data_IF_288833197178
#
_entry.id   IF_288833197178
#
_cell.length_a   1.000
_cell.length_b   1.000
_cell.length_c   1.000
_cell.angle_alpha   90.00
_cell.angle_beta   90.00
_cell.angle_gamma   90.00
#
_symmetry.space_group_name_H-M   'P 1'
#
loop_
_entity.id
_entity.type
_entity.pdbx_description
1 polymer ?
#
# COMPACT_ATOMS: atom_id res chain seq x y z
N UNK A 1 -11.11 -0.13 31.58
CA UNK A 1 -11.02 0.51 30.54
C UNK A 1 -9.94 1.48 30.55
N UNK A 2 -9.14 2.17 30.16
CA UNK A 2 -8.40 3.29 30.17
C UNK A 2 -8.19 3.74 28.74
N UNK A 3 -8.35 4.99 28.63
CA UNK A 3 -7.74 5.53 27.33
C UNK A 3 -6.78 6.02 27.70
N UNK A 4 -5.86 6.41 26.28
CA UNK A 4 -4.44 7.06 26.85
C UNK A 4 -4.11 7.53 25.42
N UNK A 5 -3.73 8.76 25.57
CA UNK A 5 -3.31 9.63 24.47
C UNK A 5 -0.99 9.30 24.65
N UNK A 6 -0.75 8.85 23.80
CA UNK A 6 0.46 8.01 23.64
C UNK A 6 1.17 9.52 22.88
N UNK A 7 2.51 9.99 23.38
CA UNK A 7 3.28 10.48 22.97
C UNK A 7 4.13 10.50 22.10
N UNK A 8 3.79 11.10 20.46
CA UNK A 8 4.44 10.19 19.58
C UNK A 8 5.57 10.34 18.89
N UNK A 9 6.40 11.31 20.34
CA UNK A 9 7.76 11.70 19.55
C UNK A 9 8.93 11.09 20.72
N UNK A 10 7.97 9.76 21.60
CA UNK A 10 8.39 9.23 22.93
C UNK A 10 9.01 7.82 21.61
N UNK A 11 9.50 7.31 21.57
CA UNK A 11 10.46 6.47 21.27
C UNK A 11 9.93 4.98 22.09
N UNK A 12 9.26 5.07 22.89
CA UNK A 12 8.74 4.09 23.95
C UNK A 12 7.56 3.78 23.79
N UNK A 13 6.73 4.94 23.92
CA UNK A 13 5.21 5.29 23.49
C UNK A 13 4.74 4.66 22.11
N UNK A 14 5.83 5.33 20.90
CA UNK A 14 5.51 4.53 19.62
C UNK A 14 6.03 3.13 19.51
N UNK A 15 6.64 2.48 20.12
CA UNK A 15 7.46 1.25 20.71
C UNK A 15 6.20 0.13 21.17
N UNK A 16 5.46 0.99 21.93
CA UNK A 16 4.33 0.06 23.14
C UNK A 16 3.13 -0.20 22.07
N UNK A 17 2.81 1.01 21.02
CA UNK A 17 1.90 1.14 20.14
C UNK A 17 1.97 0.11 19.15
N UNK A 18 3.28 -0.19 18.58
CA UNK A 18 3.51 -0.83 17.86
C UNK A 18 3.21 -2.11 17.78
N UNK A 19 3.99 -2.24 19.14
CA UNK A 19 3.79 -3.87 19.79
C UNK A 19 2.49 -4.41 20.22
N UNK A 20 1.77 -3.61 20.68
CA UNK A 20 0.47 -4.06 21.00
C UNK A 20 -0.21 -4.89 19.51
N UNK A 21 -0.23 -5.10 18.54
CA UNK A 21 -0.35 -5.37 17.52
C UNK A 21 -0.66 -6.68 17.89
N UNK A 22 0.65 -7.44 18.07
CA UNK A 22 0.87 -9.02 18.05
C UNK A 22 -0.55 -9.63 19.21
N UNK A 23 -1.00 -9.02 19.69
CA UNK A 23 -2.48 -9.48 20.50
C UNK A 23 -3.57 -9.55 19.97
N UNK A 24 -3.69 -9.03 18.80
CA UNK A 24 -4.78 -9.34 17.75
C UNK A 24 -4.95 -9.97 16.93
N UNK A 25 -4.07 -10.82 16.45
CA UNK A 25 -3.89 -11.61 15.46
C UNK A 25 -2.79 -12.92 16.30
N UNK A 26 -3.40 -13.03 17.32
CA UNK A 26 -2.88 -14.50 18.43
C UNK A 26 -3.23 -15.51 17.85
N UNK A 27 -2.70 -16.71 17.18
CA UNK A 27 -3.01 -17.79 16.35
C UNK A 27 -3.51 -17.76 15.29
N UNK A 28 -3.69 -16.33 14.64
CA UNK A 28 -4.02 -15.57 12.99
C UNK A 28 -2.16 -17.36 12.05
N UNK A 29 -3.01 -17.99 11.32
CA UNK A 29 -2.28 -18.48 10.23
C UNK A 29 -1.93 -17.75 8.60
N UNK A 30 -2.93 -16.72 8.97
CA UNK A 30 -2.68 -15.50 7.63
C UNK A 30 -1.85 -14.16 7.97
N UNK A 31 -1.63 -14.17 9.03
CA UNK A 31 -1.31 -13.12 9.48
C UNK A 31 0.68 -12.82 9.14
N UNK A 32 0.87 -11.95 8.51
CA UNK A 32 1.97 -11.52 8.63
C UNK A 32 2.46 -10.45 9.48
N UNK A 33 3.37 -10.67 10.59
CA UNK A 33 4.08 -9.62 11.18
C UNK A 33 4.55 -8.87 10.89
N UNK A 34 4.21 -7.28 10.89
CA UNK A 34 5.47 -6.57 10.29
C UNK A 34 6.43 -6.51 11.12
N UNK A 35 7.44 -5.87 10.22
CA UNK A 35 9.22 -5.34 11.09
C UNK A 35 8.72 -4.27 12.41
N UNK A 36 8.94 -5.00 13.14
CA UNK A 36 8.89 -3.32 14.52
C UNK A 36 10.11 -2.55 13.75
N UNK A 37 10.88 -2.50 13.05
CA UNK A 37 11.82 -1.60 12.99
C UNK A 37 10.96 -0.88 11.83
N UNK A 38 10.84 -1.49 10.70
CA UNK A 38 9.99 -0.31 9.81
C UNK A 38 8.64 0.32 10.39
N UNK A 39 7.93 -0.73 11.20
CA UNK A 39 6.58 0.57 11.73
C UNK A 39 7.41 1.92 12.76
N UNK A 40 8.26 1.22 13.55
CA UNK A 40 8.94 2.08 14.26
C UNK A 40 9.37 3.64 13.61
N UNK A 41 10.30 3.29 12.41
CA UNK A 41 10.53 4.34 11.01
C UNK A 41 9.46 5.25 10.30
N UNK A 42 8.19 4.31 10.29
CA UNK A 42 7.09 5.32 9.98
C UNK A 42 6.38 6.08 10.82
N UNK A 43 6.03 5.72 12.08
CA UNK A 43 5.56 6.37 13.06
C UNK A 43 6.68 7.58 13.58
N UNK A 44 8.07 7.65 13.01
CA UNK A 44 8.83 8.73 13.77
C UNK A 44 9.17 10.24 13.07
N UNK A 45 8.24 10.46 13.64
CA UNK A 45 7.47 12.01 13.69
C UNK A 45 8.69 13.05 13.77
N UNK A 46 10.13 12.71 14.06
CA UNK A 46 11.12 13.51 14.11
C UNK A 46 12.26 12.97 12.39
N UNK A 47 11.74 12.15 12.07
CA UNK A 47 12.64 11.59 11.09
C UNK A 47 12.04 11.07 9.68
N UNK A 48 10.59 10.75 9.72
CA UNK A 48 9.75 10.38 8.37
C UNK A 48 9.27 11.64 7.81
N UNK A 49 9.78 12.31 6.70
CA UNK A 49 9.65 14.01 5.53
C UNK A 49 7.70 13.67 5.63
N UNK A 50 6.99 12.81 5.96
CA UNK A 50 5.38 13.09 5.84
C UNK A 50 5.02 14.02 6.91
N UNK A 51 5.58 13.95 8.34
CA UNK A 51 5.24 14.56 9.55
C UNK A 51 5.76 16.00 9.82
N UNK A 52 6.76 16.82 8.40
CA UNK A 52 7.03 18.00 8.01
C UNK A 52 6.07 19.05 7.53
N UNK A 53 4.87 17.90 7.16
CA UNK A 53 3.50 18.92 6.50
C UNK A 53 2.16 17.98 7.32
N UNK A 54 1.99 17.22 8.08
CA UNK A 54 1.58 15.80 8.19
C UNK A 54 1.73 16.13 10.07
N UNK A 55 0.56 15.84 10.65
CA UNK A 55 -0.20 15.59 12.48
C UNK A 55 -0.30 14.24 12.63
N UNK A 56 0.37 13.47 14.02
CA UNK A 56 -0.15 12.22 14.15
C UNK A 56 -0.75 12.31 15.35
N UNK A 57 -1.32 11.68 15.48
CA UNK A 57 -1.98 11.75 17.74
C UNK A 57 -2.01 9.58 17.17
N UNK A 58 -1.17 9.13 19.27
CA UNK A 58 -1.53 7.97 18.73
C UNK A 58 -2.53 7.53 20.25
N UNK A 59 -3.46 6.94 20.20
CA UNK A 59 -4.57 6.35 20.95
C UNK A 59 -3.99 4.93 21.42
N UNK A 60 -4.09 5.00 22.47
CA UNK A 60 -4.41 3.03 22.99
C UNK A 60 -5.48 3.08 24.80
N UNK A 61 -6.57 1.86 24.08
CA UNK A 61 -7.16 1.47 24.98
C UNK A 61 -6.91 0.56 26.04
N UNK A 62 -6.87 0.27 27.22
CA UNK A 62 -6.04 -0.72 27.87
C UNK A 62 -6.70 -0.45 29.13
N UNK A 63 -6.62 -2.36 30.05
CA UNK A 63 -7.40 -2.59 31.49
C UNK A 63 -5.49 -3.50 31.75
N UNK A 64 -6.05 -3.85 32.94
CA UNK A 64 -5.46 -5.03 33.53
C UNK A 64 -4.26 -5.70 33.24
N UNK A 65 -4.94 -6.56 31.88
CA UNK A 65 -4.79 -7.45 30.86
C UNK A 65 -3.37 -7.29 29.84
N UNK A 66 -3.56 -6.22 29.47
CA UNK A 66 -2.73 -5.17 28.48
C UNK A 66 -3.52 -4.43 27.23
N UNK A 67 -3.08 -4.35 26.34
CA UNK A 67 -4.07 -3.42 25.30
C UNK A 67 -5.28 -3.92 24.82
N UNK A 68 -6.18 -3.24 25.02
CA UNK A 68 -7.33 -3.84 24.29
C UNK A 68 -8.13 -3.12 23.00
N UNK A 69 -7.25 -2.07 22.16
CA UNK A 69 -7.27 -1.14 21.10
C UNK A 69 -6.36 -0.17 20.66
N UNK A 70 -5.83 -0.08 19.96
CA UNK A 70 -5.15 1.24 19.46
C UNK A 70 -5.71 2.23 17.79
N UNK A 71 -5.39 3.33 18.02
CA UNK A 71 -5.63 3.73 16.66
C UNK A 71 -4.70 5.09 16.58
N UNK A 72 -4.46 5.59 15.29
CA UNK A 72 -4.38 6.98 15.36
C UNK A 72 -4.84 7.83 14.37
N UNK A 73 -5.30 9.01 14.54
CA UNK A 73 -5.75 10.21 14.21
C UNK A 73 -4.46 11.20 13.43
N UNK A 74 -4.91 11.42 12.18
CA UNK A 74 -3.98 11.98 10.57
C UNK A 74 -4.28 12.96 10.47
N UNK A 75 -3.85 13.98 10.51
CA UNK A 75 -4.04 15.63 9.81
C UNK A 75 -3.02 15.20 8.04
N UNK A 76 -3.21 15.28 7.17
CA UNK A 76 -2.23 15.36 6.04
C UNK A 76 -2.86 16.51 5.31
N UNK A 77 -1.89 17.49 5.82
CA UNK A 77 -2.42 19.08 5.58
C UNK A 77 -2.18 18.90 3.54
N UNK A 78 -1.47 17.84 2.58
CA UNK A 78 -1.23 17.96 1.59
C UNK A 78 -2.42 17.46 0.77
N UNK A 79 -2.97 16.27 1.94
CA UNK A 79 -4.62 15.92 1.24
C UNK A 79 -5.25 17.26 0.85
N UNK A 80 -5.76 17.66 2.31
CA UNK A 80 -6.47 18.41 2.46
C UNK A 80 -6.23 20.08 1.61
N UNK A 81 -4.93 20.53 1.05
CA UNK A 81 -4.27 21.11 0.12
C UNK A 81 -4.56 20.99 -1.46
N UNK A 82 -4.41 19.46 -1.95
CA UNK A 82 -4.76 19.20 -3.02
C UNK A 82 -6.32 18.96 -3.70
N UNK A 83 -6.82 18.37 -2.68
CA UNK A 83 -8.81 18.20 -3.04
C UNK A 83 -9.27 18.93 -2.23
N UNK A 84 -9.12 20.40 -1.38
CA UNK A 84 -9.92 21.31 -0.85
C UNK A 84 -10.46 20.76 -0.19
N UNK A 85 -10.43 19.99 0.57
CA UNK A 85 -11.56 19.67 1.73
C UNK A 85 -10.54 19.33 3.30
N UNK A 86 -11.12 19.28 4.33
CA UNK A 86 -10.81 19.22 5.65
C UNK A 86 -11.08 17.45 6.45
N UNK A 87 -10.44 16.67 5.73
CA UNK A 87 -10.74 15.23 5.65
C UNK A 87 -9.21 15.13 6.58
N UNK A 88 -9.86 14.48 8.03
CA UNK A 88 -9.09 14.08 8.87
C UNK A 88 -8.94 12.49 8.48
N UNK A 89 -7.68 11.74 8.95
CA UNK A 89 -7.85 10.34 8.67
C UNK A 89 -7.25 9.59 10.20
N UNK A 90 -8.19 8.07 9.79
CA UNK A 90 -7.96 7.49 10.95
C UNK A 90 -6.95 6.51 10.58
N UNK A 91 -6.43 5.05 11.36
CA UNK A 91 -5.20 4.54 10.59
C UNK A 91 -4.52 3.70 12.08
N UNK A 92 -3.81 2.61 12.14
CA UNK A 92 -3.39 1.76 12.56
C UNK A 92 -4.27 0.96 14.13
N UNK A 93 -5.01 1.22 13.29
CA UNK A 93 -6.43 0.53 14.13
C UNK A 93 -6.21 -0.79 14.24
N UNK A 94 -6.95 -1.15 15.92
CA UNK A 94 -6.53 -2.83 16.17
C UNK A 94 -7.56 -2.65 17.22
N UNK A 95 -8.35 -3.41 17.25
CA UNK A 95 -9.16 -3.50 18.28
C UNK A 95 -9.91 -5.07 18.70
N UNK A 96 -9.84 -5.71 19.99
CA UNK A 96 -10.37 -6.75 20.77
C UNK A 96 -12.23 -6.51 19.87
N UNK A 97 -12.53 -7.90 19.74
CA UNK A 97 -14.05 -7.50 19.53
C UNK A 97 -15.12 -6.82 20.61
N UNK A 98 -15.12 -5.20 20.71
CA UNK A 98 -15.92 -4.82 21.57
C UNK A 98 -16.12 -3.63 21.01
N UNK A 99 -17.57 -2.95 20.71
CA UNK A 99 -17.81 -1.93 20.16
C UNK A 99 -17.71 -0.85 20.68
N UNK A 100 -17.15 -1.32 22.08
CA UNK A 100 -17.13 0.19 23.07
C UNK A 100 -15.82 0.88 23.06
N UNK A 101 -14.44 -0.94 23.38
CA UNK A 101 -13.51 -0.14 22.87
C UNK A 101 -13.33 0.49 21.49
N UNK A 102 -14.21 0.20 20.12
CA UNK A 102 -13.97 1.10 19.19
C UNK A 102 -14.41 2.24 19.39
N UNK A 103 -15.67 2.22 19.62
CA UNK A 103 -16.45 3.33 19.61
C UNK A 103 -15.47 4.76 20.77
N UNK A 104 -14.68 3.98 22.29
CA UNK A 104 -13.94 4.91 22.80
C UNK A 104 -12.62 5.53 21.75
N UNK A 105 -12.15 4.59 20.87
CA UNK A 105 -10.54 4.69 20.08
C UNK A 105 -11.40 6.16 19.43
N UNK A 106 -12.70 5.64 18.48
CA UNK A 106 -13.08 6.54 17.38
C UNK A 106 -13.54 8.17 18.01
N UNK A 107 -13.85 8.05 18.48
CA UNK A 107 -14.24 9.34 19.62
C UNK A 107 -13.39 10.04 19.58
N UNK A 108 -12.00 9.31 20.42
CA UNK A 108 -10.63 10.05 20.40
C UNK A 108 -10.39 10.64 19.57
N UNK A 109 -10.33 9.81 18.34
CA UNK A 109 -9.99 10.33 17.38
C UNK A 109 -10.38 11.56 16.49
N UNK A 110 -11.75 11.32 16.17
CA UNK A 110 -12.50 12.26 15.61
C UNK A 110 -12.46 13.81 16.69
N UNK A 111 -12.33 13.51 18.25
CA UNK A 111 -12.38 14.62 18.67
C UNK A 111 -11.28 15.09 18.71
N UNK A 112 -10.08 15.08 18.43
CA UNK A 112 -8.80 15.30 17.92
C UNK A 112 -8.79 15.89 16.49
N UNK A 113 -9.04 15.52 15.58
CA UNK A 113 -9.44 15.81 14.54
C UNK A 113 -10.61 17.16 13.95
N UNK A 114 -11.30 17.03 15.04
CA UNK A 114 -12.08 18.23 14.90
C UNK A 114 -11.53 19.31 15.44
N UNK A 115 -10.54 19.48 17.07
CA UNK A 115 -9.40 20.17 17.31
C UNK A 115 -8.48 20.92 15.77
N UNK A 116 -8.29 20.15 15.05
CA UNK A 116 -7.16 20.23 13.77
C UNK A 116 -8.07 20.43 12.92
N UNK A 117 -9.63 20.80 13.24
CA UNK A 117 -10.24 21.78 11.92
C UNK A 117 -10.65 20.67 10.86
N UNK A 118 -10.90 19.56 10.92
CA UNK A 118 -11.28 18.50 10.56
C UNK A 118 -12.44 18.43 10.68
N UNK A 119 -13.28 18.10 9.34
CA UNK A 119 -14.65 18.16 9.27
C UNK A 119 -15.60 16.42 9.33
N UNK A 120 -14.53 15.65 8.77
CA UNK A 120 -14.85 14.70 8.36
C UNK A 120 -13.66 13.67 8.37
N UNK A 121 -13.55 12.34 8.88
CA UNK A 121 -12.88 10.88 9.32
C UNK A 121 -13.00 10.08 8.54
N UNK A 122 -11.76 9.68 7.59
CA UNK A 122 -12.32 8.82 6.34
C UNK A 122 -11.32 7.76 7.10
N UNK A 123 -10.51 6.81 6.40
CA UNK A 123 -9.78 5.44 7.09
C UNK A 123 -10.69 4.44 6.18
N UNK A 124 -8.99 2.96 6.99
CA UNK A 124 -8.16 3.01 7.73
C UNK A 124 -6.86 3.51 6.70
N UNK A 125 -5.88 4.55 6.62
CA UNK A 125 -5.10 5.15 6.37
C UNK A 125 -3.24 4.93 6.88
N UNK A 126 -2.73 3.97 6.76
CA UNK A 126 -1.58 3.77 7.20
C UNK A 126 0.26 4.77 7.23
N UNK A 127 0.32 6.29 6.94
CA UNK A 127 -0.30 6.87 7.55
C UNK A 127 -1.51 7.90 6.05
N UNK A 128 -0.52 7.50 4.80
CA UNK A 128 -0.80 8.16 4.06
C UNK A 128 -1.19 7.21 3.02
N UNK A 129 -2.19 7.83 1.98
CA UNK A 129 -2.51 7.15 0.67
C UNK A 129 -1.80 6.66 0.14
N UNK A 130 -0.46 7.28 -0.37
CA UNK A 130 1.04 6.44 -0.81
C UNK A 130 1.70 5.44 0.68
N UNK A 131 1.10 5.05 1.31
CA UNK A 131 1.47 3.75 2.37
C UNK A 131 0.17 2.86 1.98
N UNK A 132 0.21 1.86 3.08
CA UNK A 132 -0.96 1.00 3.38
C UNK A 132 -2.26 1.94 3.80
N UNK A 133 -2.48 1.31 2.93
CA UNK A 133 -4.89 1.40 3.33
C UNK A 133 -5.57 1.23 2.45
N UNK A 134 -6.73 0.86 3.47
CA UNK A 134 -8.13 0.21 3.31
C UNK A 134 -7.82 -0.91 4.04
N UNK A 135 -9.14 -1.51 4.74
CA UNK A 135 -9.53 -2.13 5.59
C UNK A 135 -10.10 -3.52 4.80
N UNK A 136 -9.23 -4.84 5.25
CA UNK A 136 -9.84 -5.94 4.30
C UNK A 136 -11.14 -6.02 4.68
N UNK A 137 -12.22 -6.23 3.72
CA UNK A 137 -13.20 -7.12 3.84
C UNK A 137 -13.97 -8.31 3.40
N UNK A 138 -12.71 -8.89 2.45
CA UNK A 138 -13.28 -10.17 1.65
C UNK A 138 -11.86 -10.47 1.29
N UNK A 139 -11.50 -12.12 1.55
CA UNK A 139 -10.67 -12.76 1.41
C UNK A 139 -9.70 -13.14 2.18
N UNK A 140 -10.54 -13.16 3.60
CA UNK A 140 -9.46 -13.86 4.76
C UNK A 140 -9.05 -15.11 5.19
N UNK A 141 -9.08 -15.93 4.16
CA UNK A 141 -8.19 -17.39 3.81
C UNK A 141 -7.37 -17.56 3.45
N UNK A 142 -6.25 -16.54 3.31
CA UNK A 142 -4.96 -15.90 2.53
C UNK A 142 -4.20 -14.96 2.98
N UNK A 143 -2.99 -15.19 3.33
CA UNK A 143 -2.21 -13.90 3.51
C UNK A 143 -2.40 -12.53 3.01
N UNK A 144 -1.76 -11.79 3.29
CA UNK A 144 -1.53 -10.27 3.01
C UNK A 144 -0.53 -10.41 1.92
N UNK A 145 -0.69 -9.58 0.33
CA UNK A 145 1.28 -9.73 -0.18
C UNK A 145 1.30 -8.24 0.34
N UNK A 146 2.93 -8.57 -0.01
CA UNK A 146 3.47 -7.27 0.33
C UNK A 146 2.88 -5.82 0.14
N UNK A 147 2.86 -4.87 1.21
CA UNK A 147 1.98 -3.66 1.18
C UNK A 147 1.05 -3.80 1.13
N UNK A 148 0.08 -4.97 1.53
CA UNK A 148 -1.45 -4.86 1.60
C UNK A 148 -1.49 -4.91 2.96
N UNK A 149 -2.80 -4.35 3.10
CA UNK A 149 -3.63 -4.78 4.95
C UNK A 149 -4.15 -5.82 5.42
N UNK A 150 -4.07 -6.14 6.31
CA UNK A 150 -5.03 -7.53 6.78
C UNK A 150 -5.28 -7.02 8.34
N UNK A 151 -6.51 -7.75 8.69
CA UNK A 151 -7.04 -7.40 9.77
C UNK A 151 -8.00 -8.77 10.28
N UNK A 152 -8.40 -8.84 11.68
CA UNK A 152 -9.48 -9.60 11.84
C UNK A 152 -10.83 -9.18 11.15
N UNK A 153 -11.81 -10.38 10.93
CA UNK A 153 -13.11 -10.47 10.10
C UNK A 153 -13.95 -9.69 10.69
N UNK A 154 -14.14 -9.37 11.82
CA UNK A 154 -14.81 -8.51 12.33
C UNK A 154 -14.65 -7.21 12.70
N UNK A 155 -13.09 -6.49 12.22
CA UNK A 155 -13.68 -5.52 12.15
C UNK A 155 -14.57 -4.44 11.76
N UNK A 156 -14.62 -4.82 10.38
CA UNK A 156 -16.01 -4.09 9.41
C UNK A 156 -16.93 -3.95 10.28
N UNK A 157 -17.59 -4.46 10.82
CA UNK A 157 -19.01 -4.92 11.41
C UNK A 157 -18.24 -3.73 13.08
N UNK A 158 -17.00 -3.76 13.81
CA UNK A 158 -17.11 -2.88 14.56
C UNK A 158 -17.19 -0.85 14.14
N UNK A 159 -16.37 -0.97 13.02
CA UNK A 159 -16.64 0.47 12.62
C UNK A 159 -17.58 0.87 12.26
N UNK A 160 -18.36 0.00 11.43
CA UNK A 160 -19.50 0.18 10.80
C UNK A 160 -20.96 0.98 11.95
N UNK A 161 -20.32 0.31 12.74
CA UNK A 161 -21.41 0.13 14.14
C UNK A 161 -21.23 1.50 14.98
N UNK A 162 -20.08 1.78 14.72
CA UNK A 162 -19.45 3.51 15.29
C UNK A 162 -20.33 4.78 13.87
N UNK A 163 -20.63 4.45 13.16
CA UNK A 163 -22.07 4.73 12.06
C UNK A 163 -20.29 5.22 10.82
N UNK A 164 -19.17 4.63 10.44
CA UNK A 164 -18.72 5.04 9.01
C UNK A 164 -19.10 3.96 8.03
N UNK A 165 -19.43 4.87 7.12
CA UNK A 165 -20.10 4.49 5.60
C UNK A 165 -19.16 4.05 4.75
N UNK A 166 -18.71 3.12 4.04
CA UNK A 166 -18.63 3.19 2.79
C UNK A 166 -17.91 4.32 1.98
N UNK A 167 -17.01 4.62 1.59
CA UNK A 167 -16.40 5.90 0.91
C UNK A 167 -16.07 5.13 -0.56
N UNK A 168 -14.99 4.13 -0.79
CA UNK A 168 -14.00 3.51 -1.50
C UNK A 168 -13.67 1.86 -1.46
N UNK A 169 -14.02 1.54 -2.54
CA UNK A 169 -13.59 0.30 -2.47
C UNK A 169 -12.21 -0.31 -3.50
N UNK A 170 -11.27 -0.99 -2.75
CA UNK A 170 -10.25 -1.02 -3.60
C UNK A 170 -10.18 -3.10 -4.11
N UNK A 171 -9.80 -3.03 -4.96
CA UNK A 171 -9.75 -4.70 -5.65
C UNK A 171 -8.73 -4.95 -5.61
N UNK A 172 -8.46 -6.37 -5.42
CA UNK A 172 -7.15 -6.88 -5.63
C UNK A 172 -7.62 -8.03 -6.59
N UNK A 173 -6.84 -8.32 -7.82
CA UNK A 173 -6.82 -8.95 -8.66
C UNK A 173 -5.60 -10.32 -8.44
N UNK A 174 -5.90 -11.70 -8.26
CA UNK A 174 -5.18 -12.54 -8.30
C UNK A 174 -4.93 -13.19 -9.98
N UNK A 175 -3.70 -13.17 -10.75
CA UNK A 175 -3.27 -13.40 -11.74
C UNK A 175 -2.59 -14.75 -11.77
N UNK A 176 -2.82 -15.65 -12.66
CA UNK A 176 -2.06 -16.59 -12.91
C UNK A 176 -1.04 -16.80 -14.32
N UNK A 177 0.15 -17.31 -13.85
CA UNK A 177 1.37 -16.98 -14.97
C UNK A 177 0.57 -18.30 -16.16
N UNK A 178 0.16 -19.68 -15.81
CA UNK A 178 -0.24 -19.75 -17.28
C UNK A 178 -1.34 -19.30 -18.13
N UNK A 179 -1.85 -18.58 -17.48
CA UNK A 179 -3.37 -18.26 -18.14
C UNK A 179 -3.75 -16.83 -18.61
N UNK A 180 -2.69 -16.07 -17.88
CA UNK A 180 -2.54 -14.31 -18.55
C UNK A 180 -1.75 -14.36 -20.10
N UNK A 181 -1.66 -14.85 -20.69
CA UNK A 181 -0.71 -14.66 -21.71
C UNK A 181 -1.53 -15.69 -22.69
N UNK A 182 -1.43 -14.82 -24.37
CA UNK A 182 -2.93 -15.49 -25.11
C UNK A 182 -2.00 -15.46 -26.08
N UNK A 183 -1.61 -15.74 -27.40
CA UNK A 183 -1.18 -15.76 -28.64
C UNK A 183 -2.01 -14.16 -29.13
N UNK A 184 -3.38 -13.99 -29.32
CA UNK A 184 -3.49 -13.02 -29.32
C UNK A 184 -3.43 -11.79 -28.61
N UNK A 185 -2.82 -11.73 -27.23
CA UNK A 185 -2.29 -10.59 -26.51
C UNK A 185 -1.18 -10.41 -27.15
N UNK A 186 -0.16 -11.47 -27.95
CA UNK A 186 0.92 -11.16 -28.57
C UNK A 186 1.06 -10.49 -29.36
N UNK A 187 0.28 -11.04 -30.46
CA UNK A 187 -0.27 -10.12 -31.71
C UNK A 187 -0.56 -8.78 -31.27
N UNK A 188 -0.98 -8.26 -30.33
CA UNK A 188 -1.62 -7.21 -30.29
C UNK A 188 -0.25 -5.92 -29.76
N UNK A 189 0.60 -6.61 -28.39
CA UNK A 189 1.63 -6.07 -28.33
C UNK A 189 2.63 -5.95 -29.33
N UNK A 190 3.08 -6.60 -30.04
CA UNK A 190 3.73 -6.63 -31.58
C UNK A 190 3.54 -5.38 -32.11
N UNK A 191 2.29 -5.40 -32.55
CA UNK A 191 1.77 -4.41 -32.86
C UNK A 191 1.60 -2.29 -32.30
N UNK A 192 1.37 -2.60 -31.00
CA UNK A 192 1.61 -1.77 -30.07
C UNK A 192 3.49 -1.05 -29.97
N UNK A 193 4.13 -2.35 -30.17
CA UNK A 193 5.66 -2.16 -30.11
C UNK A 193 5.95 -1.18 -31.62
N UNK A 194 5.61 -2.32 -32.53
CA UNK A 194 5.79 -1.36 -33.65
C UNK A 194 5.40 0.23 -34.30
N UNK A 195 3.90 0.42 -33.91
CA UNK A 195 3.51 1.24 -33.84
C UNK A 195 3.72 2.55 -32.79
N UNK A 196 4.07 2.52 -31.90
CA UNK A 196 4.65 3.14 -30.82
C UNK A 196 6.05 3.98 -30.85
N UNK A 197 6.66 2.22 -31.21
CA UNK A 197 8.58 2.77 -31.13
C UNK A 197 8.85 1.87 -29.73
N UNK A 198 7.88 2.00 -28.77
CA UNK A 198 8.17 1.79 -27.27
C UNK A 198 9.15 0.80 -26.90
N UNK A 199 10.49 1.67 -26.12
CA UNK A 199 11.49 0.27 -25.78
C UNK A 199 11.13 0.05 -24.01
N UNK A 200 11.09 -0.97 -23.35
CA UNK A 200 10.86 -0.59 -21.84
C UNK A 200 12.17 -1.52 -21.44
N UNK A 201 13.11 -0.71 -20.79
CA UNK A 201 14.53 -0.94 -19.89
C UNK A 201 13.72 -1.39 -18.57
N UNK A 202 14.43 -2.10 -17.77
CA UNK A 202 15.02 -2.15 -16.62
C UNK A 202 15.65 -0.75 -15.45
N UNK A 203 14.94 -0.34 -14.28
CA UNK A 203 16.08 0.54 -13.53
C UNK A 203 17.43 -0.08 -13.27
N UNK A 204 18.42 0.49 -13.40
CA UNK A 204 19.78 0.05 -12.64
C UNK A 204 20.05 0.38 -11.47
N UNK A 205 20.55 -0.08 -10.88
CA UNK A 205 20.46 -0.45 -9.17
C UNK A 205 21.83 -0.84 -8.86
N UNK A 206 22.75 -0.84 -10.01
CA UNK A 206 24.02 -1.05 -9.61
C UNK A 206 24.95 0.36 -10.07
N UNK A 207 24.57 0.83 -11.12
CA UNK A 207 24.87 2.50 -11.19
C UNK A 207 24.25 3.23 -10.48
N UNK A 208 25.28 3.79 -9.47
CA UNK A 208 24.63 5.45 -8.71
C UNK A 208 24.06 6.61 -9.15
N UNK A 209 24.61 6.79 -10.49
CA UNK A 209 23.99 8.01 -10.92
C UNK A 209 23.06 7.89 -11.80
N UNK A 210 22.93 6.83 -12.86
CA UNK A 210 21.88 5.94 -13.62
C UNK A 210 20.57 6.02 -12.02
N UNK A 211 20.98 5.61 -11.09
CA UNK A 211 19.84 5.01 -9.99
C UNK A 211 19.12 6.36 -9.81
N UNK A 212 20.00 7.10 -9.44
CA UNK A 212 19.52 8.92 -9.05
C UNK A 212 18.29 9.28 -10.08
N UNK A 213 19.11 9.31 -11.28
CA UNK A 213 18.25 9.54 -12.48
C UNK A 213 17.23 9.03 -12.79
N UNK A 214 17.07 7.61 -12.92
CA UNK A 214 15.89 7.08 -12.37
C UNK A 214 14.91 6.84 -11.48
N UNK A 215 15.17 7.16 -10.43
CA UNK A 215 14.27 7.74 -9.37
C UNK A 215 13.77 9.02 -9.39
N UNK A 216 14.49 10.09 -10.27
CA UNK A 216 13.92 11.72 -10.52
C UNK A 216 12.87 11.02 -11.72
N UNK A 217 12.98 10.33 -12.75
CA UNK A 217 12.39 10.24 -13.38
C UNK A 217 11.18 9.49 -13.19
N UNK A 218 10.97 8.42 -12.54
CA UNK A 218 10.10 7.79 -11.83
C UNK A 218 8.97 8.78 -10.71
N UNK A 219 9.99 9.80 -10.11
CA UNK A 219 9.05 10.48 -9.14
C UNK A 219 7.96 11.18 -10.15
N UNK A 220 8.72 12.08 -11.20
CA UNK A 220 7.87 12.58 -12.25
C UNK A 220 7.33 12.06 -13.26
N UNK A 221 7.24 10.98 -13.28
CA UNK A 221 6.32 10.60 -14.00
C UNK A 221 4.52 10.09 -13.13
N UNK A 222 5.22 9.68 -11.63
CA UNK A 222 4.41 9.05 -10.48
C UNK A 222 3.78 10.50 -10.31
N UNK A 223 4.12 11.10 -10.37
CA UNK A 223 3.40 12.41 -9.47
C UNK A 223 2.59 13.14 -10.86
N UNK A 224 3.08 12.74 -12.09
CA UNK A 224 2.35 13.32 -13.76
C UNK A 224 1.16 12.44 -13.72
N UNK A 225 1.47 11.24 -13.78
CA UNK A 225 0.24 10.24 -14.95
C UNK A 225 -0.78 10.13 -13.30
N UNK A 226 -0.53 9.85 -11.68
CA UNK A 226 -1.29 9.87 -10.91
C UNK A 226 -2.30 10.86 -10.43
N UNK A 227 -2.54 12.29 -11.11
CA UNK A 227 -2.68 13.54 -10.39
C UNK A 227 -4.17 13.02 -10.52
N UNK A 228 -5.09 12.46 -11.29
CA UNK A 228 -6.53 12.17 -11.31
C UNK A 228 -6.76 11.01 -10.87
N UNK A 229 -5.70 10.12 -9.89
CA UNK A 229 -6.15 9.33 -8.74
C UNK A 229 -7.29 9.45 -7.83
N UNK A 230 -8.45 9.07 -7.45
CA UNK A 230 -9.27 9.30 -6.48
C UNK A 230 -8.27 9.28 -5.04
N UNK A 231 -8.44 9.87 -4.12
CA UNK A 231 -6.89 10.51 -2.88
C UNK A 231 -5.75 10.09 -3.25
N UNK A 232 -5.25 10.33 -4.65
CA UNK A 232 -4.00 10.71 -4.72
C UNK A 232 -3.42 11.95 -4.13
N UNK A 233 -2.59 11.98 -3.39
CA UNK A 233 -1.44 13.02 -2.84
C UNK A 233 -0.50 13.15 -3.62
N UNK A 234 0.08 14.06 -3.71
CA UNK A 234 1.59 14.40 -4.69
C UNK A 234 2.48 14.52 -3.22
N UNK A 235 3.46 13.58 -3.31
CA UNK A 235 4.90 13.17 -2.58
C UNK A 235 5.80 14.49 -3.00
N UNK A 236 5.79 14.87 -2.02
CA UNK A 236 7.20 16.12 -1.88
C UNK A 236 8.48 15.30 -2.23
N UNK A 237 9.55 15.78 -2.47
CA UNK A 237 10.84 15.27 -3.10
C UNK A 237 11.53 14.20 -1.91
N UNK A 238 11.15 14.49 -0.60
CA UNK A 238 11.49 14.24 0.70
C UNK A 238 11.00 12.97 0.97
N UNK A 239 9.74 12.78 0.65
CA UNK A 239 8.43 11.35 0.90
C UNK A 239 9.03 10.94 -0.30
N UNK A 240 9.17 11.05 -1.49
CA UNK A 240 9.72 9.94 -2.49
C UNK A 240 10.88 9.59 -2.68
N UNK A 241 12.07 9.86 -2.15
CA UNK A 241 13.34 9.37 -1.74
C UNK A 241 13.28 8.66 -0.59
N UNK A 242 12.63 9.03 0.26
CA UNK A 242 12.51 8.11 1.62
C UNK A 242 11.70 6.86 1.21
N UNK A 243 10.41 6.50 0.57
CA UNK A 243 9.79 5.69 -0.26
C UNK A 243 10.75 4.65 -0.93
N UNK A 244 11.58 5.59 -1.77
CA UNK A 244 12.34 4.67 -2.80
C UNK A 244 13.41 4.06 -2.13
N UNK A 245 14.09 4.83 -1.01
CA UNK A 245 14.95 3.72 0.04
C UNK A 245 14.05 2.68 0.46
N UNK A 246 13.17 2.53 0.86
CA UNK A 246 12.60 1.98 1.72
C UNK A 246 12.48 0.80 0.32
N UNK A 247 11.29 0.60 -0.48
CA UNK A 247 11.48 -0.07 -0.99
C UNK A 247 12.62 -0.96 -2.24
N UNK A 248 13.35 -0.20 -2.37
CA UNK A 248 14.62 -0.44 -2.36
C UNK A 248 15.56 -1.91 -2.14
N UNK A 249 15.17 -1.69 -0.99
CA UNK A 249 15.43 -2.88 -0.11
C UNK A 249 15.15 -4.46 -0.19
N UNK A 250 13.85 -4.35 -0.80
CA UNK A 250 12.58 -5.26 -1.25
C UNK A 250 12.57 -5.52 -3.02
N UNK A 251 12.99 -4.63 -3.31
CA UNK A 251 12.36 -4.42 -5.10
C UNK A 251 13.89 -5.51 -6.16
N UNK A 252 13.25 -6.16 -6.84
CA UNK A 252 14.01 -6.65 -7.64
C UNK A 252 14.32 -5.41 -9.28
N UNK A 253 15.45 -5.66 -9.44
CA UNK A 253 16.07 -4.19 -10.62
C UNK A 253 15.21 -4.40 -11.91
N UNK A 254 14.73 -5.90 -11.94
CA UNK A 254 14.41 -6.70 -13.44
C UNK A 254 12.41 -6.14 -13.41
N UNK A 255 12.00 -5.57 -12.15
CA UNK A 255 10.46 -5.68 -12.25
C UNK A 255 10.19 -4.36 -11.87
N UNK A 256 11.63 -3.37 -11.95
CA UNK A 256 10.95 -1.91 -12.14
C UNK A 256 11.87 -0.99 -13.61
N UNK A 257 10.13 -1.04 -14.53
CA UNK A 257 10.49 -0.83 -15.58
C UNK A 257 10.26 0.47 -15.84
N UNK A 258 10.92 1.20 -16.56
CA UNK A 258 10.50 2.20 -17.67
C UNK A 258 10.24 2.05 -19.45
N UNK A 259 9.18 2.61 -19.49
CA UNK A 259 8.78 2.76 -20.81
C UNK A 259 9.31 4.14 -21.85
N UNK A 260 10.27 3.66 -23.10
CA UNK A 260 10.51 4.95 -23.40
C UNK A 260 9.89 4.66 -25.26
N UNK A 261 10.00 6.19 -25.44
CA UNK A 261 9.33 6.37 -27.01
C UNK A 261 10.59 7.43 -27.31
N UNK A 262 12.12 7.11 -28.32
CA UNK A 262 12.52 7.50 -28.65
C UNK A 262 13.67 7.58 -26.80
N UNK A 263 14.37 8.61 -26.88
CA UNK A 263 14.89 9.17 -25.56
C UNK A 263 14.12 9.54 -24.54
N UNK A 264 13.03 9.75 -24.37
CA UNK A 264 11.78 10.49 -24.01
C UNK A 264 11.14 9.07 -23.01
N UNK A 265 11.51 9.05 -21.74
CA UNK A 265 10.52 8.27 -20.48
C UNK A 265 8.68 8.62 -20.75
N UNK A 266 8.11 7.66 -21.00
CA UNK A 266 6.68 8.07 -21.05
C UNK A 266 6.15 7.42 -20.29
N UNK A 267 6.53 6.39 -19.15
CA UNK A 267 5.79 5.72 -18.14
C UNK A 267 6.84 4.42 -17.38
N UNK A 268 6.22 4.05 -16.93
CA UNK A 268 6.49 2.74 -15.72
C UNK A 268 5.73 2.13 -15.02
N UNK A 269 6.39 0.96 -14.62
CA UNK A 269 5.83 0.11 -13.63
C UNK A 269 6.80 -0.35 -12.87
N UNK A 270 5.68 -0.84 -11.30
CA UNK A 270 7.01 -0.98 -10.31
C UNK A 270 6.17 -2.44 -9.87
N UNK A 271 6.65 -3.47 -9.80
CA UNK A 271 5.95 -4.42 -9.57
C UNK A 271 7.55 -5.26 -8.07
N UNK A 272 6.90 -5.79 -7.23
CA UNK A 272 7.88 -5.87 -5.71
C UNK A 272 7.64 -8.07 -5.75
N UNK A 273 8.42 -8.79 -5.11
CA UNK A 273 8.61 -9.96 -5.08
C UNK A 273 7.89 -10.00 -3.57
N UNK A 274 6.89 -11.05 -3.09
CA UNK A 274 6.18 -11.01 -2.20
C UNK A 274 6.65 -11.34 -0.98
N UNK A 275 7.59 -10.79 -0.30
CA UNK A 275 8.45 -11.18 0.79
C UNK A 275 7.96 -11.56 2.13
N UNK A 276 6.54 -11.34 2.05
CA UNK A 276 5.25 -11.73 3.17
C UNK A 276 5.33 -13.53 2.99
N UNK A 277 5.69 -14.16 2.02
CA UNK A 277 5.76 -15.46 2.04
C UNK A 277 7.02 -15.64 2.47
N UNK A 278 7.88 -14.61 2.84
CA UNK A 278 9.05 -15.41 3.83
C UNK A 278 8.88 -14.64 5.48
N UNK A 279 8.49 -13.41 5.57
CA UNK A 279 7.70 -12.93 6.49
C UNK A 279 6.59 -12.95 7.48
N UNK A 280 5.77 -14.47 7.05
CA UNK A 280 4.84 -15.12 7.58
C UNK A 280 5.84 -16.00 8.93
N UNK A 281 6.55 -16.30 8.51
CA UNK A 281 7.50 -17.08 9.41
C UNK A 281 8.18 -16.12 10.29
N UNK A 282 7.99 -14.98 10.29
CA UNK A 282 8.59 -14.02 11.38
C UNK A 282 7.85 -14.01 12.77
N UNK A 283 6.81 -14.80 13.32
CA UNK A 283 6.34 -14.37 14.42
C UNK A 283 6.35 -13.20 15.08
N UNK A 284 7.58 -12.84 15.61
CA UNK A 284 8.79 -12.15 16.47
C UNK A 284 8.34 -10.47 15.65
N UNK A 285 8.32 -10.47 14.45
CA UNK A 285 8.55 -9.01 13.95
C UNK A 285 9.94 -8.74 13.64
N UNK A 286 11.05 -9.05 14.69
CA UNK A 286 12.29 -8.73 15.05
C UNK A 286 13.15 -8.79 13.62
N UNK A 287 13.68 -7.80 13.22
CA UNK A 287 14.56 -7.50 12.38
C UNK A 287 15.56 -8.64 12.18
N UNK A 288 16.30 -9.43 12.90
CA UNK A 288 17.41 -10.80 13.00
C UNK A 288 16.89 -11.80 12.38
N UNK A 289 15.22 -12.21 12.74
CA UNK A 289 14.93 -13.07 12.22
C UNK A 289 13.82 -12.94 11.03
N UNK A 290 13.82 -11.63 10.88
CA UNK A 290 13.26 -11.54 9.53
C UNK A 290 14.32 -11.47 8.58
N UNK A 291 15.72 -11.05 8.48
CA UNK A 291 16.46 -11.29 7.68
C UNK A 291 16.93 -12.77 7.36
N UNK A 292 16.67 -13.40 8.93
CA UNK A 292 17.05 -15.13 8.41
C UNK A 292 16.24 -15.78 7.84
N UNK A 293 14.47 -15.77 8.49
CA UNK A 293 13.23 -15.77 6.64
C UNK A 293 13.70 -15.39 5.29
N UNK A 294 14.30 -14.13 5.86
CA UNK A 294 14.18 -13.77 4.12
C UNK A 294 15.63 -14.27 2.76
N UNK A 295 16.48 -14.56 3.79
CA UNK A 295 17.74 -15.36 3.28
C UNK A 295 17.49 -16.19 2.68
N UNK A 296 17.07 -17.06 3.75
CA UNK A 296 16.72 -18.72 3.78
C UNK A 296 15.74 -19.00 3.13
N UNK A 297 14.39 -18.35 2.75
CA UNK A 297 13.17 -18.82 2.16
C UNK A 297 12.82 -18.02 0.70
N UNK A 298 14.01 -17.10 0.51
CA UNK A 298 13.70 -16.47 -0.93
C UNK A 298 13.59 -16.87 -1.75
N UNK A 299 13.84 -18.08 -2.71
CA UNK A 299 14.01 -19.18 -3.50
C UNK A 299 12.15 -19.41 -3.26
N UNK A 300 11.69 -19.57 -2.26
CA UNK A 300 9.86 -19.71 -1.98
C UNK A 300 9.24 -18.77 -2.33
N UNK A 301 9.48 -17.49 -2.69
CA UNK A 301 8.38 -16.49 -3.41
C UNK A 301 8.31 -16.70 -4.79
N UNK A 302 6.56 -17.07 -4.73
CA UNK A 302 6.09 -17.65 -5.79
C UNK A 302 5.30 -16.24 -6.46
N UNK A 303 5.20 -15.47 -5.48
CA UNK A 303 4.38 -14.17 -5.36
C UNK A 303 4.66 -13.03 -6.09
N UNK A 304 4.50 -12.42 -7.20
CA UNK A 304 4.65 -10.70 -7.16
C UNK A 304 3.26 -10.17 -7.02
N UNK A 305 3.46 -8.71 -6.45
CA UNK A 305 2.72 -7.54 -6.50
C UNK A 305 2.91 -6.58 -7.35
N UNK A 306 2.08 -6.44 -8.20
CA UNK A 306 2.03 -4.71 -9.32
C UNK A 306 1.73 -3.62 -8.10
N UNK A 307 2.56 -3.15 -8.15
CA UNK A 307 1.81 -2.19 -6.80
C UNK A 307 1.90 -0.96 -7.61
N UNK A 308 2.62 -0.47 -8.81
CA UNK A 308 1.80 0.89 -9.66
C UNK A 308 2.51 0.53 -10.81
N UNK A 309 1.83 1.14 -11.97
CA UNK A 309 2.01 1.53 -13.27
C UNK A 309 1.32 2.54 -13.85
N UNK A 310 2.16 3.98 -14.78
CA UNK A 310 1.89 5.15 -14.88
C UNK A 310 2.01 5.46 -16.68
N UNK A 311 1.24 5.62 -17.47
CA UNK A 311 1.80 6.56 -18.26
C UNK A 311 1.48 8.01 -17.89
N UNK A 312 1.84 8.59 -18.64
CA UNK A 312 1.73 10.33 -19.05
C UNK A 312 0.41 10.54 -19.87
N UNK A 313 -0.28 11.37 -19.20
CA UNK A 313 -1.39 11.26 -20.04
C UNK A 313 -1.36 11.51 -21.92
N UNK A 314 -0.89 12.11 -22.48
CA UNK A 314 -0.77 11.62 -23.75
C UNK A 314 0.00 10.51 -24.51
N UNK A 315 0.33 10.09 -23.73
CA UNK A 315 0.30 8.03 -23.56
C UNK A 315 -0.51 7.33 -23.22
N UNK A 316 -1.26 8.13 -22.51
CA UNK A 316 -2.78 7.01 -22.81
C UNK A 316 -3.07 6.17 -23.53
N UNK A 317 -3.98 5.12 -23.93
CA UNK A 317 -4.92 4.72 -24.76
C UNK A 317 -4.20 4.33 -25.98
N UNK A 318 -2.57 4.26 -25.80
CA UNK A 318 -1.89 3.96 -27.09
C UNK A 318 -1.52 2.46 -26.86
N UNK A 319 -2.03 1.58 -25.42
CA UNK A 319 -1.80 0.01 -25.26
C UNK A 319 -0.15 -0.07 -24.80
N UNK A 320 0.71 0.79 -24.36
CA UNK A 320 1.59 0.82 -23.50
C UNK A 320 1.86 0.21 -22.29
N UNK A 321 0.76 0.42 -22.10
CA UNK A 321 0.35 -0.13 -20.33
C UNK A 321 -0.11 -1.76 -20.34
N UNK A 322 -0.41 -2.39 -21.43
CA UNK A 322 -0.22 -3.59 -22.41
C UNK A 322 0.75 -4.00 -21.98
N UNK A 323 2.04 -3.58 -22.84
CA UNK A 323 3.29 -3.83 -23.13
C UNK A 323 3.93 -3.80 -21.56
N UNK A 324 3.89 -2.77 -20.80
CA UNK A 324 4.62 -3.25 -19.78
C UNK A 324 3.87 -3.53 -19.08
N UNK A 325 2.50 -4.45 -18.37
CA UNK A 325 1.77 -6.02 -17.89
C UNK A 325 2.59 -6.86 -18.70
N UNK A 326 2.68 -7.16 -19.48
CA UNK A 326 3.12 -8.11 -20.45
C UNK A 326 4.68 -8.36 -20.03
N UNK A 327 5.45 -7.48 -20.18
CA UNK A 327 7.18 -7.62 -19.66
C UNK A 327 7.15 -7.49 -17.97
N UNK A 328 6.50 -7.08 -17.19
CA UNK A 328 6.39 -7.64 -15.90
C UNK A 328 6.13 -9.20 -15.75
N UNK A 329 5.10 -9.84 -16.17
CA UNK A 329 4.67 -11.22 -16.70
C UNK A 329 6.01 -11.97 -17.08
N UNK A 330 6.05 -11.51 -17.74
CA UNK A 330 7.67 -12.36 -18.73
C UNK A 330 8.82 -12.28 -17.70
N UNK A 331 9.17 -10.85 -17.12
CA UNK A 331 10.35 -10.90 -16.33
C UNK A 331 9.72 -11.73 -14.72
N UNK A 332 8.61 -11.58 -14.34
CA UNK A 332 8.45 -12.35 -12.79
C UNK A 332 8.66 -13.94 -13.22
N UNK A 333 8.10 -14.78 -14.83
CA UNK A 333 7.81 -15.75 -14.81
C UNK A 333 9.05 -16.48 -14.85
N UNK A 334 10.65 -15.35 -15.47
CA UNK A 334 11.88 -16.05 -15.49
C UNK A 334 12.56 -15.99 -14.50
N UNK A 335 11.72 -15.07 -13.35
CA UNK A 335 12.39 -15.59 -11.81
C UNK A 335 11.85 -16.93 -11.44
N UNK A 336 10.77 -17.37 -11.84
CA UNK A 336 10.27 -18.17 -10.77
C UNK A 336 8.66 -18.03 -10.35
N UNK A 337 8.06 -16.90 -10.28
CA UNK A 337 6.90 -16.50 -10.09
C UNK A 337 5.96 -17.17 -10.47
N UNK A 338 4.96 -17.84 -10.08
CA UNK A 338 3.74 -18.67 -10.72
C UNK A 338 2.44 -17.37 -10.25
N UNK A 339 2.65 -17.04 -9.42
CA UNK A 339 1.56 -16.03 -9.42
C UNK A 339 1.69 -14.58 -9.54
N UNK A 340 1.01 -13.57 -10.10
CA UNK A 340 0.90 -11.77 -9.86
C UNK A 340 -0.51 -11.42 -9.12
N UNK A 341 -0.18 -10.60 -8.57
CA UNK A 341 -1.53 -9.75 -7.98
C UNK A 341 -1.04 -8.57 -8.28
N UNK A 342 -2.49 -7.95 -9.29
CA UNK A 342 -2.46 -6.64 -9.78
C UNK A 342 -3.16 -6.25 -8.46
N UNK A 343 -3.04 -4.84 -7.51
CA UNK A 343 -4.21 -5.22 -6.21
C UNK A 343 -4.11 -3.02 -6.25
N UNK A 344 -4.48 -2.56 -5.23
CA UNK A 344 -5.42 -1.47 -5.03
C UNK A 344 -5.86 -0.68 -6.15
N UNK A 345 -6.90 -1.47 -7.06
CA UNK A 345 -7.34 -0.74 -8.22
C UNK A 345 -8.42 -0.59 -7.79
N UNK A 346 -9.27 0.79 -7.78
CA UNK A 346 -10.40 1.55 -7.55
C UNK A 346 -11.21 1.20 -7.96
N UNK A 347 -12.12 0.59 -7.44
CA UNK A 347 -13.87 0.26 -7.79
C UNK A 347 -14.38 0.85 -8.78
N UNK A 348 -13.70 2.34 -9.03
CA UNK A 348 -14.57 2.86 -10.00
C UNK A 348 -13.53 3.06 -11.44
N UNK A 349 -12.02 2.41 -11.26
CA UNK A 349 -11.55 3.02 -12.33
C UNK A 349 -11.79 1.37 -13.53
N UNK A 350 -13.07 1.64 -14.41
CA UNK A 350 -13.61 0.34 -14.86
C UNK A 350 -12.69 0.24 -16.25
N UNK A 351 -12.45 0.63 -16.88
CA UNK A 351 -11.10 0.05 -17.64
C UNK A 351 -10.15 -0.88 -17.19
N UNK A 352 -9.40 -0.46 -16.08
CA UNK A 352 -8.77 -1.68 -15.66
C UNK A 352 -9.36 -3.09 -15.08
N UNK A 353 -10.00 -2.58 -14.39
CA UNK A 353 -11.19 -3.58 -13.71
C UNK A 353 -11.82 -4.35 -14.59
N UNK A 354 -12.23 -4.48 -15.66
CA UNK A 354 -12.23 -5.11 -17.05
C UNK A 354 -10.78 -5.55 -17.90
N UNK A 355 -9.87 -5.11 -18.02
CA UNK A 355 -9.03 -5.32 -18.53
C UNK A 355 -8.48 -6.64 -17.74
N UNK A 356 -8.48 -6.33 -16.39
CA UNK A 356 -7.54 -7.31 -15.54
C UNK A 356 -8.52 -8.82 -15.40
N UNK A 357 -9.93 -8.72 -15.85
CA UNK A 357 -10.85 -9.63 -15.40
C UNK A 357 -11.03 -10.57 -16.75
N UNK A 358 -11.25 -9.36 -18.34
CA UNK A 358 -11.94 -10.22 -19.23
C UNK A 358 -10.41 -10.23 -20.13
N UNK A 359 -9.44 -9.35 -20.08
CA UNK A 359 -8.13 -9.99 -20.75
C UNK A 359 -7.11 -10.52 -20.31
N UNK A 360 -7.02 -10.12 -19.11
CA UNK A 360 -5.76 -11.17 -17.90
C UNK A 360 -6.35 -12.32 -17.52
N UNK A 361 -7.43 -12.63 -17.30
CA UNK A 361 -7.96 -13.41 -16.78
C UNK A 361 -7.64 -13.32 -15.31
N UNK A 362 -7.65 -12.50 -15.05
CA UNK A 362 -7.92 -12.08 -13.50
C UNK A 362 -8.73 -12.14 -12.25
N UNK A 363 -8.57 -13.43 -11.49
CA UNK A 363 -9.28 -13.61 -10.32
C UNK A 363 -9.95 -12.31 -9.39
N UNK A 364 -10.82 -11.84 -8.98
CA UNK A 364 -10.82 -10.91 -7.57
C UNK A 364 -10.91 -11.75 -6.71
N UNK A 365 -9.99 -11.91 -5.84
CA UNK A 365 -9.76 -12.51 -4.67
C UNK A 365 -10.01 -11.95 -3.33
N UNK A 366 -9.61 -10.62 -3.45
CA UNK A 366 -9.59 -9.31 -1.85
C UNK A 366 -10.25 -8.26 -2.48
N UNK A 367 -11.52 -7.42 -1.26
CA UNK A 367 -11.69 -6.45 -1.39
C UNK A 367 -11.35 -5.40 -0.55
N UNK A 368 -10.92 -4.50 -0.12
CA UNK A 368 -10.51 -3.56 0.83
C UNK A 368 -11.25 -2.39 0.80
N UNK A 369 -11.56 -2.05 2.12
CA UNK A 369 -12.58 -0.52 1.92
C UNK A 369 -12.06 0.33 2.78
N UNK A 370 -12.09 1.32 2.09
CA UNK A 370 -12.20 2.80 2.96
C UNK A 370 -13.68 3.52 3.37
N UNK A 371 -13.42 3.82 4.35
CA UNK A 371 -14.53 4.54 5.20
C UNK A 371 -14.38 5.89 5.43
N UNK A 372 -15.67 6.67 5.49
CA UNK A 372 -15.90 7.72 5.87
C UNK A 372 -17.07 8.18 6.79
N UNK A 373 -16.94 9.07 7.51
CA UNK A 373 -17.84 9.64 8.82
C UNK A 373 -17.97 11.31 8.71
N UNK A 374 -19.11 12.47 8.87
CA UNK A 374 -18.94 13.66 9.28
C UNK A 374 -18.62 13.69 10.63
N UNK A 375 -18.03 14.17 11.35
CA UNK A 375 -17.50 14.46 12.66
C UNK A 375 -17.72 16.05 13.07
N UNK A 376 -18.26 16.79 12.15
CA UNK A 376 -18.67 18.19 12.74
C UNK A 376 -19.62 18.62 13.78
#
# INVERSE_FOLDING_TARGET
MKLIRLDERSRRDRLRFVKSQWRFYQGDPHWVPPLIFDRMKLLDVRRNPFYQHSKIALFLVEDRTGPLGRIAAIVNDNHNRTHNDRVGFFGFYESIHSQEVTSALLDAAAEWLQLHGMTHIRGPVNPSMNDECGLLIEGFDRPPVVLMTYNPPYYPALLEGWGLQKTMDLYAYLLDQESYRSEKLDRLLGIVRQRTGVQIRAMDFRNRTQFRRDVEILRDLYNTAWEKNWGFVKMTDAEFDFLAADLKQIADPNLVLIAEVGDRPVGFALALPDINQCLIHNRSGRLLPGLWHLMTKRKQITMVRIIVLGLLPEFRRTGIDAVLYAEIGERAKARGALWGEASWILETNDPMNHALQNTMHGVRYKTYRLYERTIE
#
